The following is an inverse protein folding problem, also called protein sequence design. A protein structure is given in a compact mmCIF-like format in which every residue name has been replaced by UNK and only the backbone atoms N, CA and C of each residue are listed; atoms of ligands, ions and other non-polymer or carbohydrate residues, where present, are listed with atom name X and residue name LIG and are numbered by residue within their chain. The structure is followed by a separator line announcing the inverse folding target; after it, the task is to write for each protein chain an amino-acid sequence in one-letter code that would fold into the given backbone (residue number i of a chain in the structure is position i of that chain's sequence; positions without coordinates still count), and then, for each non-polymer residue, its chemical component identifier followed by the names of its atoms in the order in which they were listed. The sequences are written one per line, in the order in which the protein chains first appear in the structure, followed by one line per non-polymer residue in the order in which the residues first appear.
data_IF_463368636839
#
_entry.id   IF_463368636839
#
_cell.length_a   1.000
_cell.length_b   1.000
_cell.length_c   1.000
_cell.angle_alpha   90.00
_cell.angle_beta   90.00
_cell.angle_gamma   90.00
#
_symmetry.space_group_name_H-M   'P 1'
#
loop_
_entity.id
_entity.type
_entity.pdbx_description
1 polymer ?
#
# COMPACT_ATOMS: atom_id res chain seq x y z
N UNK A 1 6.67 -33.56 32.52
CA UNK A 1 6.47 -33.31 30.61
C UNK A 1 5.48 -32.24 30.88
N UNK A 2 6.24 -31.01 30.44
CA UNK A 2 4.84 -29.87 30.29
C UNK A 2 4.67 -29.52 28.97
N UNK A 3 3.56 -30.28 27.95
CA UNK A 3 3.26 -29.48 26.81
C UNK A 3 2.69 -28.29 26.68
N UNK A 4 4.08 -26.87 26.84
CA UNK A 4 3.77 -25.90 26.86
C UNK A 4 3.31 -25.63 25.10
N UNK A 5 1.98 -25.16 24.89
CA UNK A 5 0.97 -25.04 23.93
C UNK A 5 2.08 -23.71 23.57
N UNK A 6 2.84 -23.62 22.58
CA UNK A 6 3.64 -23.04 21.86
C UNK A 6 2.43 -21.70 21.01
N UNK A 7 2.06 -20.57 21.77
CA UNK A 7 1.41 -19.66 21.15
C UNK A 7 2.08 -19.14 19.35
N UNK A 8 0.97 -20.00 18.37
CA UNK A 8 1.52 -20.05 17.34
C UNK A 8 1.07 -18.37 16.44
N UNK A 9 2.20 -17.61 16.86
CA UNK A 9 1.69 -16.13 16.09
C UNK A 9 2.25 -16.56 15.09
N UNK A 10 1.44 -15.66 13.97
CA UNK A 10 1.54 -15.66 12.28
C UNK A 10 1.27 -14.18 12.05
N UNK A 11 2.33 -14.04 11.25
CA UNK A 11 1.97 -12.40 10.29
C UNK A 11 1.00 -12.43 9.86
N UNK A 12 -0.38 -12.03 9.54
CA UNK A 12 -1.48 -11.70 8.42
C UNK A 12 -1.70 -11.13 7.90
N UNK A 13 -0.78 -10.22 7.91
CA UNK A 13 -0.54 -9.01 6.98
C UNK A 13 0.28 -7.42 7.28
N UNK A 14 1.29 -7.33 6.38
CA UNK A 14 2.12 -6.22 6.39
C UNK A 14 1.79 -5.33 5.81
N UNK A 15 1.54 -4.04 5.60
CA UNK A 15 1.79 -2.80 5.28
C UNK A 15 2.70 -1.66 5.69
N UNK A 16 3.95 -1.94 4.62
CA UNK A 16 4.87 -0.58 4.54
C UNK A 16 3.73 0.80 3.89
N UNK A 17 4.32 1.54 4.49
CA UNK A 17 3.44 2.63 3.90
C UNK A 17 4.77 3.85 4.12
N UNK A 18 4.97 4.48 2.79
CA UNK A 18 6.02 5.46 2.74
C UNK A 18 5.23 6.81 3.32
N UNK A 19 5.72 7.36 4.49
CA UNK A 19 4.75 9.01 4.64
C UNK A 19 5.84 10.03 4.37
N UNK A 20 7.03 9.79 4.29
CA UNK A 20 7.96 11.49 3.36
C UNK A 20 8.90 10.46 2.69
N UNK A 21 9.04 11.11 2.16
CA UNK A 21 10.69 10.62 0.88
C UNK A 21 10.54 12.09 0.54
N UNK A 22 12.27 12.23 0.25
CA UNK A 22 12.76 13.22 -0.70
C UNK A 22 14.44 12.47 -1.04
N UNK A 23 15.57 13.47 -1.46
CA UNK A 23 16.57 12.61 -1.72
C UNK A 23 17.33 12.32 -0.68
N UNK A 24 17.28 12.79 0.66
CA UNK A 24 18.06 12.82 1.92
C UNK A 24 17.61 11.60 3.02
N UNK A 25 16.50 11.37 2.61
CA UNK A 25 15.47 10.55 3.45
C UNK A 25 14.05 10.16 2.93
N UNK A 26 14.03 8.81 3.14
CA UNK A 26 12.46 8.40 3.55
C UNK A 26 12.44 7.61 5.08
N UNK A 27 10.87 8.13 5.32
CA UNK A 27 10.38 7.51 6.58
C UNK A 27 8.95 6.90 6.10
N UNK A 28 9.54 5.16 7.14
CA UNK A 28 8.08 4.41 6.17
C UNK A 28 7.84 3.95 7.87
N UNK A 29 6.57 3.80 7.77
CA UNK A 29 5.65 3.44 8.75
C UNK A 29 4.91 2.18 8.17
N UNK A 30 5.16 1.39 9.03
CA UNK A 30 5.16 -0.40 8.87
C UNK A 30 3.99 -0.76 9.80
N UNK A 31 2.52 -1.15 8.84
CA UNK A 31 1.62 -1.54 9.79
C UNK A 31 1.33 -2.97 9.72
N UNK A 32 0.77 -3.56 11.11
CA UNK A 32 0.65 -5.06 10.91
C UNK A 32 -0.64 -5.70 11.54
N UNK A 33 -0.78 -7.11 11.31
CA UNK A 33 -1.47 -8.00 12.03
C UNK A 33 -1.11 -9.16 12.33
N UNK A 34 -0.88 -9.54 13.86
CA UNK A 34 -0.37 -11.30 13.93
C UNK A 34 -1.60 -11.75 14.19
N UNK A 35 -1.74 -13.03 13.80
CA UNK A 35 -2.76 -14.02 14.32
C UNK A 35 -2.37 -14.71 15.40
N UNK A 36 -3.13 -14.68 16.10
CA UNK A 36 -3.02 -15.95 17.76
C UNK A 36 -4.02 -15.86 18.49
N UNK A 37 -4.50 -16.60 19.34
CA UNK A 37 -5.28 -16.70 20.79
C UNK A 37 -4.71 -15.40 21.59
N UNK A 38 -4.81 -14.42 21.50
CA UNK A 38 -4.42 -12.82 21.80
C UNK A 38 -5.34 -12.41 23.07
N UNK A 39 -5.66 -14.14 23.82
CA UNK A 39 -6.60 -13.34 25.04
C UNK A 39 -5.67 -12.99 25.87
N UNK A 40 -5.34 -11.50 26.38
CA UNK A 40 -4.67 -10.81 27.46
C UNK A 40 -3.68 -11.27 27.55
N UNK A 41 -2.63 -10.77 27.06
CA UNK A 41 -0.95 -9.51 27.48
C UNK A 41 -0.74 -8.93 26.40
N UNK A 42 -0.15 -7.46 26.70
CA UNK A 42 0.54 -6.59 25.73
C UNK A 42 1.70 -7.48 25.93
N UNK A 43 1.52 -8.33 24.41
CA UNK A 43 3.08 -9.09 24.64
C UNK A 43 4.02 -8.14 23.35
N UNK A 44 5.32 -7.55 23.74
CA UNK A 44 6.35 -6.99 22.94
C UNK A 44 7.21 -8.36 22.17
N UNK A 45 6.74 -7.89 21.13
CA UNK A 45 7.23 -8.88 20.28
C UNK A 45 8.57 -8.12 19.71
N UNK A 46 9.63 -9.02 19.67
CA UNK A 46 10.39 -8.76 18.55
C UNK A 46 10.38 -8.66 17.30
N UNK A 47 10.75 -7.98 16.66
CA UNK A 47 11.23 -7.76 15.00
C UNK A 47 12.46 -7.16 13.99
N UNK A 48 12.21 -7.63 13.74
CA UNK A 48 13.59 -7.47 12.50
C UNK A 48 13.23 -7.33 11.00
N UNK A 49 12.89 -5.95 10.75
CA UNK A 49 12.92 -5.48 9.25
C UNK A 49 14.10 -5.62 8.60
N UNK A 50 13.98 -5.84 7.08
CA UNK A 50 15.29 -6.07 5.91
C UNK A 50 14.27 -5.38 4.81
N UNK A 51 15.43 -3.95 4.47
CA UNK A 51 14.81 -4.04 2.80
C UNK A 51 16.10 -4.06 2.03
N UNK A 52 16.07 -4.42 1.20
CA UNK A 52 17.07 -5.15 0.10
C UNK A 52 16.34 -4.20 -1.08
N UNK A 53 16.93 -3.41 -1.35
CA UNK A 53 16.79 -2.50 -2.50
C UNK A 53 18.02 -2.84 -3.97
N UNK A 54 17.64 -2.34 -5.01
CA UNK A 54 18.87 -1.96 -6.11
C UNK A 54 19.83 -1.57 -5.37
N UNK A 55 21.39 -2.54 -6.41
CA UNK A 55 22.58 -2.09 -6.31
C UNK A 55 23.22 -2.68 -5.15
N UNK A 56 21.91 -3.91 -4.39
CA UNK A 56 22.65 -4.39 -3.41
C UNK A 56 22.62 -3.44 -2.24
N UNK A 57 21.95 -2.22 -2.25
CA UNK A 57 21.90 -1.74 -0.84
C UNK A 57 20.87 -2.33 0.05
N UNK A 58 21.52 -2.63 1.36
CA UNK A 58 20.58 -3.09 2.80
C UNK A 58 20.49 -2.93 3.71
N UNK A 59 19.02 -2.43 4.06
CA UNK A 59 19.17 -1.50 5.42
C UNK A 59 18.64 -2.87 6.15
N UNK A 60 18.60 -2.67 7.91
CA UNK A 60 18.49 -3.65 8.68
C UNK A 60 17.70 -2.93 9.91
N UNK A 61 16.49 -2.77 10.60
CA UNK A 61 16.34 -2.64 11.40
C UNK A 61 15.53 -3.72 12.65
N UNK A 62 15.87 -3.17 13.86
CA UNK A 62 15.46 -4.48 14.57
C UNK A 62 14.99 -3.27 15.95
N UNK A 63 13.47 -4.13 16.47
CA UNK A 63 12.58 -3.08 16.94
C UNK A 63 11.75 -4.27 17.61
N UNK A 64 11.07 -3.65 19.02
CA UNK A 64 9.90 -4.21 19.88
C UNK A 64 8.65 -3.48 19.37
N UNK A 65 7.60 -3.92 19.26
CA UNK A 65 6.19 -3.37 18.89
C UNK A 65 5.37 -4.05 19.90
N UNK A 66 4.79 -3.20 20.46
CA UNK A 66 2.91 -3.73 21.58
C UNK A 66 2.30 -3.88 20.47
N UNK A 67 1.38 -4.92 20.91
CA UNK A 67 0.04 -5.32 20.34
C UNK A 67 -1.11 -5.02 20.83
N UNK A 68 -2.02 -4.34 20.26
CA UNK A 68 -3.36 -4.24 20.23
C UNK A 68 -3.94 -4.70 19.78
N UNK A 69 -4.81 -5.96 20.37
CA UNK A 69 -5.82 -6.68 19.44
C UNK A 69 -5.22 -7.44 18.55
N UNK A 70 -3.90 -7.79 18.86
CA UNK A 70 -3.05 -8.35 17.40
C UNK A 70 -2.70 -7.73 16.31
N UNK A 71 -3.01 -6.00 15.88
CA UNK A 71 -2.73 -4.79 15.37
C UNK A 71 -1.10 -4.25 16.03
N UNK A 72 -0.34 -4.10 15.37
CA UNK A 72 0.77 -3.35 15.58
C UNK A 72 1.54 -2.33 14.98
N UNK A 73 1.71 -1.83 14.79
CA UNK A 73 2.51 -0.74 14.08
C UNK A 73 4.57 -0.25 14.73
N UNK A 74 4.95 0.53 13.46
CA UNK A 74 6.66 0.60 13.81
C UNK A 74 6.52 1.42 12.93
N UNK A 75 7.65 2.70 13.00
CA UNK A 75 8.75 3.24 12.14
C UNK A 75 10.24 2.91 12.22
N UNK A 76 10.19 3.45 10.80
CA UNK A 76 11.81 3.86 10.79
C UNK A 76 12.17 4.26 9.70
N UNK A 77 13.13 5.10 9.57
CA UNK A 77 13.47 5.85 8.18
C UNK A 77 14.83 5.42 7.81
N UNK A 78 14.91 5.03 6.56
CA UNK A 78 16.22 5.19 5.69
C UNK A 78 17.02 6.60 4.94
N UNK A 79 18.65 6.57 5.09
CA UNK A 79 19.08 7.45 4.50
C UNK A 79 19.18 7.20 2.79
N UNK A 80 19.81 8.39 1.91
CA UNK A 80 19.65 8.73 0.65
C UNK A 80 18.63 7.67 -0.09
N UNK A 81 17.50 7.40 -0.32
CA UNK A 81 16.64 6.40 -0.44
C UNK A 81 16.83 6.33 -2.19
N UNK A 82 16.67 5.40 -3.01
CA UNK A 82 16.39 5.58 -4.63
C UNK A 82 15.20 5.49 -4.90
N UNK A 83 14.56 6.63 -5.51
CA UNK A 83 13.19 6.74 -5.39
C UNK A 83 12.49 5.86 -6.01
N UNK A 84 11.31 5.95 -6.48
CA UNK A 84 10.33 4.95 -6.82
C UNK A 84 9.69 6.41 -8.24
N UNK A 85 9.91 6.34 -10.09
CA UNK A 85 9.20 7.29 -10.56
C UNK A 85 8.55 6.81 -11.51
N UNK A 86 7.53 7.20 -11.93
CA UNK A 86 6.38 7.03 -13.23
C UNK A 86 7.49 6.86 -14.48
N UNK A 87 7.21 6.65 -15.04
CA UNK A 87 7.81 6.12 -17.06
C UNK A 87 8.02 7.86 -17.17
N UNK A 88 8.79 8.23 -17.84
CA UNK A 88 9.64 9.20 -18.00
C UNK A 88 9.78 10.10 -17.47
N UNK A 89 9.71 9.69 -15.70
CA UNK A 89 10.30 10.53 -14.62
C UNK A 89 11.55 10.28 -14.12
N UNK A 90 11.87 9.22 -13.92
CA UNK A 90 12.86 8.56 -13.31
C UNK A 90 13.26 6.86 -13.24
N UNK A 91 13.71 6.50 -12.14
CA UNK A 91 14.01 4.80 -11.90
C UNK A 91 12.46 4.54 -11.38
N UNK A 92 12.20 2.97 -11.52
CA UNK A 92 11.28 2.66 -11.07
C UNK A 92 11.91 1.64 -10.29
N UNK A 93 12.43 2.17 -8.98
CA UNK A 93 13.75 2.07 -7.95
C UNK A 93 12.35 0.97 -6.99
N UNK A 94 12.68 -0.15 -6.68
CA UNK A 94 11.86 -1.28 -5.79
C UNK A 94 12.72 -2.09 -4.84
N UNK A 95 12.38 -2.40 -3.99
CA UNK A 95 12.87 -2.75 -2.69
C UNK A 95 12.15 -4.35 -2.23
N UNK A 96 12.63 -4.78 -1.74
CA UNK A 96 11.93 -6.22 -1.01
C UNK A 96 12.06 -5.83 0.54
N UNK A 97 11.04 -5.33 1.21
CA UNK A 97 11.08 -5.58 2.13
C UNK A 97 10.45 -6.59 2.98
N UNK A 98 11.35 -7.15 4.16
CA UNK A 98 11.05 -8.52 4.73
C UNK A 98 10.53 -8.17 6.19
N UNK A 99 9.97 -8.38 6.80
CA UNK A 99 9.02 -8.62 8.25
C UNK A 99 9.31 -9.78 8.75
N UNK A 100 10.14 -10.01 10.09
CA UNK A 100 10.92 -11.46 10.41
C UNK A 100 10.25 -11.26 11.84
N UNK A 101 9.42 -12.07 12.43
CA UNK A 101 9.11 -11.94 14.17
C UNK A 101 10.15 -12.97 14.48
N UNK A 102 10.19 -12.80 15.76
CA UNK A 102 10.83 -13.42 16.51
C UNK A 102 10.52 -13.57 17.84
N UNK A 103 11.02 -14.86 18.32
CA UNK A 103 10.49 -15.38 19.73
C UNK A 103 11.94 -15.78 20.46
N UNK A 104 12.54 -14.73 21.14
CA UNK A 104 14.06 -14.74 22.14
C UNK A 104 14.54 -14.28 20.49
N UNK A 105 15.71 -15.80 19.77
CA UNK A 105 16.20 -15.58 19.20
C UNK A 105 15.78 -16.72 17.53
N UNK A 106 14.77 -17.45 17.75
CA UNK A 106 14.55 -17.98 16.91
C UNK A 106 13.50 -17.23 15.93
N UNK A 107 13.55 -17.48 15.22
CA UNK A 107 11.53 -16.80 13.47
C UNK A 107 11.62 -17.88 14.33
N UNK A 108 9.78 -16.98 13.87
CA UNK A 108 8.62 -17.90 14.47
C UNK A 108 8.03 -17.76 13.30
N UNK A 109 7.77 -16.28 11.93
CA UNK A 109 7.21 -16.11 10.78
C UNK A 109 8.31 -15.16 10.17
N UNK A 110 7.83 -14.84 8.67
CA UNK A 110 8.28 -13.78 7.85
C UNK A 110 7.28 -13.84 6.76
N UNK A 111 7.15 -12.20 6.61
CA UNK A 111 6.56 -11.82 5.29
C UNK A 111 7.09 -11.02 4.56
N UNK A 112 6.92 -11.15 3.33
CA UNK A 112 7.67 -9.94 2.39
C UNK A 112 6.29 -9.58 1.48
N UNK A 113 6.88 -7.58 1.47
CA UNK A 113 5.97 -7.17 0.42
C UNK A 113 7.13 -6.36 -0.58
N UNK A 114 6.61 -5.78 -2.22
CA UNK A 114 7.31 -5.30 -2.60
C UNK A 114 7.18 -3.57 -2.16
N UNK A 115 8.09 -2.75 -2.21
CA UNK A 115 8.26 -1.28 -1.78
C UNK A 115 8.45 -0.45 -2.68
N UNK A 116 8.02 0.79 -3.21
CA UNK A 116 9.10 2.06 -3.62
C UNK A 116 8.94 3.09 -3.20
N UNK A 117 9.89 3.91 -2.90
CA UNK A 117 10.27 5.27 -2.27
C UNK A 117 9.37 6.24 -2.85
N UNK A 118 8.37 6.15 -2.52
CA UNK A 118 6.89 7.58 -3.58
C UNK A 118 6.56 8.06 -2.72
N UNK A 119 6.22 9.56 -3.27
CA UNK A 119 5.49 10.07 -2.63
C UNK A 119 4.27 10.79 -3.95
N UNK A 120 3.01 10.51 -4.07
CA UNK A 120 1.95 10.88 -4.91
C UNK A 120 1.04 11.35 -3.70
N UNK A 121 0.75 12.64 -4.71
CA UNK A 121 -0.30 13.71 -3.70
C UNK A 121 -1.43 14.11 -5.08
N UNK A 122 -2.35 14.68 -4.48
CA UNK A 122 -2.66 16.04 -5.35
C UNK A 122 -2.26 17.26 -5.10
N UNK A 123 -2.38 18.63 -5.98
CA UNK A 123 -2.31 20.20 -5.77
C UNK A 123 -3.93 20.06 -4.50
N UNK A 124 -3.50 21.31 -4.07
CA UNK A 124 -4.58 21.95 -2.89
C UNK A 124 -5.70 22.59 -3.71
N UNK A 125 -6.57 21.79 -4.04
CA UNK A 125 -7.49 22.49 -4.43
C UNK A 125 -7.66 21.98 -6.01
N UNK A 126 -7.08 21.25 -6.39
CA UNK A 126 -7.32 20.53 -7.56
C UNK A 126 -7.14 18.93 -7.28
N UNK A 127 -8.49 18.57 -7.77
CA UNK A 127 -8.88 16.70 -7.25
C UNK A 127 -8.69 15.89 -8.54
N UNK A 128 -9.03 16.43 -9.75
CA UNK A 128 -9.43 16.03 -11.16
C UNK A 128 -7.92 15.87 -11.79
N UNK A 129 -7.23 16.49 -12.29
CA UNK A 129 -6.38 17.39 -13.51
C UNK A 129 -4.85 16.57 -13.59
N UNK A 130 -4.62 16.74 -11.92
CA UNK A 130 -2.93 17.07 -11.80
C UNK A 130 -2.72 15.70 -10.48
N UNK A 131 -1.64 15.30 -10.42
CA UNK A 131 -1.23 14.37 -9.72
C UNK A 131 0.31 15.42 -9.31
N UNK A 132 1.11 15.17 -8.02
CA UNK A 132 2.24 15.44 -7.75
C UNK A 132 3.03 14.22 -7.02
N UNK A 133 4.10 13.71 -8.15
CA UNK A 133 4.73 12.58 -7.94
C UNK A 133 6.25 13.13 -7.38
N UNK A 134 6.82 12.39 -6.11
CA UNK A 134 7.55 13.04 -4.96
C UNK A 134 8.09 15.17 -5.41
N UNK A 135 7.37 15.37 -5.50
CA UNK A 135 6.69 17.22 -5.41
C UNK A 135 6.90 17.38 -6.79
N UNK A 136 6.75 16.53 -8.30
CA UNK A 136 7.01 17.20 -9.00
C UNK A 136 5.27 16.98 -10.06
N UNK A 137 5.23 17.74 -10.95
CA UNK A 137 3.78 17.61 -11.62
C UNK A 137 4.04 16.34 -12.72
N UNK A 138 2.87 15.40 -12.50
CA UNK A 138 2.78 14.33 -13.31
C UNK A 138 1.73 14.78 -14.08
N UNK A 139 1.70 15.20 -15.46
CA UNK A 139 0.45 14.87 -16.48
C UNK A 139 0.17 14.15 -17.45
N UNK A 140 -0.94 13.39 -16.83
CA UNK A 140 -1.27 12.49 -17.77
C UNK A 140 -2.04 12.41 -18.69
N UNK A 141 -1.39 12.00 -19.79
CA UNK A 141 -2.65 12.51 -21.22
C UNK A 141 -3.31 11.57 -21.78
N UNK A 142 -3.74 10.10 -20.35
CA UNK A 142 -5.02 9.75 -20.67
C UNK A 142 -5.07 9.09 -19.58
N UNK A 143 -6.72 8.79 -19.50
CA UNK A 143 -7.40 7.91 -18.45
C UNK A 143 -8.09 6.83 -18.75
N UNK A 144 -7.55 5.88 -18.31
CA UNK A 144 -7.96 4.68 -19.05
C UNK A 144 -8.72 3.63 -17.56
N UNK A 145 -9.95 3.03 -18.01
CA UNK A 145 -10.69 2.78 -16.87
C UNK A 145 -10.63 1.50 -17.53
N UNK A 146 -10.12 0.54 -16.48
CA UNK A 146 -10.07 -0.68 -16.30
C UNK A 146 -11.76 -1.40 -15.50
N UNK A 147 -13.00 -2.12 -16.67
CA UNK A 147 -13.72 -2.74 -15.69
C UNK A 147 -13.13 -4.64 -15.80
N UNK A 148 -13.76 -5.12 -14.96
CA UNK A 148 -13.99 -6.52 -14.96
C UNK A 148 -13.24 -7.44 -16.20
N UNK A 149 -14.63 -6.86 -17.20
CA UNK A 149 -14.33 -6.84 -18.70
C UNK A 149 -13.19 -6.95 -19.62
N UNK A 150 -12.22 -5.97 -19.36
CA UNK A 150 -11.08 -5.57 -19.78
C UNK A 150 -9.91 -6.00 -19.60
N UNK A 151 -9.89 -7.11 -17.82
CA UNK A 151 -8.63 -7.51 -17.79
C UNK A 151 -8.08 -8.88 -19.05
N UNK A 152 -9.59 -9.03 -19.60
CA UNK A 152 -8.80 -9.96 -21.20
C UNK A 152 -8.61 -9.28 -22.15
N UNK A 153 -8.44 -8.30 -21.96
CA UNK A 153 -8.35 -7.46 -23.54
C UNK A 153 -6.64 -6.67 -23.40
N UNK A 154 -5.66 -6.81 -24.81
CA UNK A 154 -4.54 -5.02 -24.77
C UNK A 154 -5.24 -4.11 -24.17
N UNK A 155 -5.42 -3.28 -23.54
CA UNK A 155 -5.16 -2.15 -23.10
C UNK A 155 -4.31 -1.25 -23.86
N UNK A 156 -4.54 0.14 -24.32
CA UNK A 156 -3.56 0.93 -25.10
C UNK A 156 -2.66 1.82 -23.92
N UNK A 157 -2.18 1.11 -23.18
CA UNK A 157 -1.60 1.81 -21.95
C UNK A 157 -0.35 2.31 -22.48
N UNK A 158 0.33 3.57 -22.14
CA UNK A 158 1.61 4.18 -22.23
C UNK A 158 1.94 4.33 -20.79
N UNK A 159 3.30 5.00 -20.39
CA UNK A 159 4.03 4.94 -19.60
C UNK A 159 2.82 6.65 -18.83
N UNK A 160 2.40 7.23 -19.49
CA UNK A 160 1.79 8.83 -19.42
C UNK A 160 0.50 8.24 -19.41
N UNK A 161 -0.07 7.17 -19.33
CA UNK A 161 -1.34 7.02 -18.42
C UNK A 161 -1.72 6.54 -17.50
N UNK A 162 -2.84 7.41 -16.82
CA UNK A 162 -3.35 7.00 -15.46
C UNK A 162 -4.53 5.53 -15.39
N UNK A 163 -4.28 4.71 -15.60
CA UNK A 163 -5.49 3.52 -15.06
C UNK A 163 -6.15 3.80 -13.67
N UNK A 164 -7.52 3.45 -14.22
CA UNK A 164 -8.39 3.52 -13.29
C UNK A 164 -9.49 1.94 -12.95
N UNK A 165 -8.60 1.28 -12.11
CA UNK A 165 -9.44 0.30 -12.11
C UNK A 165 -10.88 0.43 -11.55
N UNK A 166 -12.19 0.37 -12.10
CA UNK A 166 -13.83 0.41 -12.03
C UNK A 166 -14.24 -0.70 -11.44
N UNK A 167 -15.26 -0.27 -10.20
CA UNK A 167 -15.84 -1.08 -9.62
C UNK A 167 -15.51 -2.61 -9.64
N UNK A 168 -14.39 -2.90 -9.40
CA UNK A 168 -14.00 -4.00 -8.80
C UNK A 168 -12.64 -4.01 -7.95
N UNK A 169 -12.01 -4.92 -7.38
CA UNK A 169 -10.35 -5.00 -7.13
C UNK A 169 -9.55 -5.76 -7.72
N UNK A 170 -8.26 -4.66 -8.78
CA UNK A 170 -7.84 -5.45 -9.60
C UNK A 170 -6.82 -6.89 -9.02
N UNK A 171 -6.50 -7.32 -9.36
CA UNK A 171 -5.68 -8.82 -8.91
C UNK A 171 -4.23 -8.26 -8.82
N UNK A 172 -2.97 -8.46 -7.94
CA UNK A 172 -1.74 -8.45 -7.69
C UNK A 172 -0.61 -8.60 -8.63
N UNK A 173 -0.66 -9.05 -9.73
CA UNK A 173 -0.10 -9.04 -11.02
C UNK A 173 -0.33 -7.57 -11.70
N UNK A 174 -0.97 -7.21 -11.37
CA UNK A 174 -1.31 -6.07 -12.27
C UNK A 174 -0.61 -4.73 -11.90
N UNK A 175 -0.83 -4.58 -10.43
CA UNK A 175 0.40 -3.85 -8.99
C UNK A 175 1.49 -4.15 -9.51
N UNK A 176 2.02 -5.10 -9.76
CA UNK A 176 3.17 -5.47 -9.57
C UNK A 176 3.89 -5.64 -11.01
N UNK A 177 2.68 -5.55 -11.81
CA UNK A 177 3.81 -5.13 -13.43
C UNK A 177 3.27 -3.53 -13.22
N UNK A 178 2.31 -2.69 -13.14
CA UNK A 178 2.80 -1.63 -13.29
C UNK A 178 3.59 -0.75 -12.62
N UNK A 179 4.46 -1.18 -11.17
CA UNK A 179 4.97 -0.92 -10.16
C UNK A 179 6.75 -1.00 -11.18
N UNK A 180 6.72 -1.89 -11.91
CA UNK A 180 8.00 -2.14 -12.64
C UNK A 180 7.66 -1.23 -13.97
N UNK A 181 6.92 -1.12 -14.54
CA UNK A 181 6.83 -0.51 -16.05
C UNK A 181 6.26 1.36 -15.49
N UNK A 182 6.31 1.81 -14.04
CA UNK A 182 6.11 3.36 -13.56
C UNK A 182 4.77 3.55 -14.10
N UNK A 183 3.50 2.39 -14.18
CA UNK A 183 2.47 3.29 -14.56
C UNK A 183 1.52 3.62 -13.28
N UNK A 184 0.66 4.62 -13.13
CA UNK A 184 0.36 5.05 -11.98
C UNK A 184 -1.63 4.36 -11.99
N UNK A 185 -1.77 4.07 -11.36
CA UNK A 185 -3.44 3.17 -10.84
C UNK A 185 -4.23 3.85 -9.78
N UNK A 186 -5.36 4.02 -10.00
CA UNK A 186 -6.36 4.27 -9.14
C UNK A 186 -7.40 3.60 -8.98
N UNK A 187 -7.42 2.91 -7.77
CA UNK A 187 -8.47 1.92 -7.30
C UNK A 187 -9.67 2.27 -6.78
N UNK A 188 -10.77 1.66 -7.58
CA UNK A 188 -12.31 1.80 -7.09
C UNK A 188 -12.26 1.42 -6.09
N UNK A 189 -13.49 1.60 -4.60
CA UNK A 189 -13.97 0.55 -4.42
C UNK A 189 -15.20 0.66 -4.57
N UNK A 190 -15.29 -0.76 -5.14
CA UNK A 190 -16.72 -1.62 -5.52
C UNK A 190 -18.04 -1.14 -4.53
N UNK A 191 -18.59 -0.40 -4.70
CA UNK A 191 -19.93 0.00 -3.83
C UNK A 191 -21.05 -0.68 -4.57
N UNK A 192 -21.36 -1.48 -4.44
CA UNK A 192 -22.77 -2.17 -5.22
C UNK A 192 -23.85 -1.30 -4.97
N UNK A 193 -24.83 -0.83 -5.63
CA UNK A 193 -26.23 -0.07 -5.64
C UNK A 193 -27.03 -1.30 -4.86
N UNK A 194 -26.62 -2.71 -4.82
CA UNK A 194 -27.63 -3.66 -4.39
C UNK A 194 -26.76 -4.41 -2.97
N UNK A 195 -26.45 -3.48 -1.96
CA UNK A 195 -26.49 -4.04 -0.48
C UNK A 195 -26.17 -5.24 0.00
N UNK A 196 -24.93 -5.26 -0.61
CA UNK A 196 -23.59 -5.70 -0.96
C UNK A 196 -22.22 -5.28 -0.49
N UNK A 197 -22.22 -4.05 0.09
CA UNK A 197 -20.89 -3.21 0.76
C UNK A 197 -19.97 -3.88 1.25
N UNK A 198 -18.80 -4.32 -0.13
CA UNK A 198 -17.49 -4.37 0.39
C UNK A 198 -17.58 -4.08 1.93
N UNK A 199 -17.57 -5.74 3.00
CA UNK A 199 -17.59 -5.30 4.02
C UNK A 199 -15.92 -5.21 4.51
N UNK A 200 -16.35 -4.10 5.83
CA UNK A 200 -15.33 -3.91 6.31
C UNK A 200 -14.05 -4.40 6.39
N UNK A 201 -14.13 -5.55 6.53
CA UNK A 201 -13.11 -6.69 6.81
C UNK A 201 -12.80 -6.63 4.86
N UNK A 202 -13.50 -6.60 4.21
CA UNK A 202 -12.64 -7.05 2.44
C UNK A 202 -11.99 -5.24 2.24
N UNK A 203 -12.68 -4.27 2.63
CA UNK A 203 -11.95 -3.11 2.51
C UNK A 203 -10.40 -3.03 3.08
N UNK A 204 -10.42 -3.49 4.61
CA UNK A 204 -9.24 -3.87 5.02
C UNK A 204 -8.00 -4.74 4.40
N UNK A 205 -8.41 -5.86 3.88
CA UNK A 205 -7.71 -7.07 3.41
C UNK A 205 -7.60 -6.46 1.39
N UNK A 206 -8.03 -5.33 1.10
CA UNK A 206 -7.23 -4.95 -0.36
C UNK A 206 -6.68 -3.80 0.04
N UNK A 207 -6.76 -3.31 1.17
CA UNK A 207 -6.03 -2.17 1.65
C UNK A 207 -4.34 -2.81 1.99
N UNK A 208 -4.72 -4.02 2.70
CA UNK A 208 -3.44 -4.83 3.31
C UNK A 208 -2.61 -5.44 2.43
N UNK A 209 -3.22 -5.67 1.10
CA UNK A 209 -2.89 -6.07 -0.20
C UNK A 209 -2.13 -5.01 -1.16
N UNK A 210 -2.73 -3.65 -1.33
CA UNK A 210 -2.39 -2.70 -2.06
C UNK A 210 -2.04 -1.90 -2.23
N UNK A 211 -1.77 -0.86 -0.27
CA UNK A 211 -1.43 0.09 -0.29
C UNK A 211 -0.02 0.00 -0.23
N UNK A 212 1.03 -0.89 -0.04
CA UNK A 212 2.57 -0.54 -0.54
C UNK A 212 2.66 -0.51 -2.03
N UNK A 213 2.24 -0.78 -2.65
CA UNK A 213 2.57 -0.71 -4.45
C UNK A 213 2.75 0.98 -4.51
N UNK A 214 3.99 1.13 -4.54
CA UNK A 214 3.89 2.57 -5.08
C UNK A 214 3.71 2.86 -6.38
N UNK A 215 2.96 2.43 -7.55
CA UNK A 215 1.94 2.64 -8.47
C UNK A 215 0.70 3.25 -8.47
N UNK A 216 0.01 2.62 -6.89
CA UNK A 216 -0.98 2.86 -7.04
C UNK A 216 -1.04 4.61 -5.92
N UNK A 217 -1.81 5.44 -7.08
CA UNK A 217 -1.42 6.69 -6.58
C UNK A 217 -2.96 7.18 -5.88
N UNK A 218 -3.76 6.37 -5.63
CA UNK A 218 -5.13 6.90 -4.80
C UNK A 218 -6.46 5.91 -4.86
N UNK A 219 -6.99 5.87 -4.06
CA UNK A 219 -8.46 5.33 -3.98
C UNK A 219 -9.77 6.01 -4.58
N UNK A 220 -10.44 5.27 -5.35
CA UNK A 220 -11.70 6.06 -5.72
C UNK A 220 -13.02 5.48 -5.16
N UNK A 221 -13.46 6.65 -4.14
CA UNK A 221 -15.19 6.27 -3.78
C UNK A 221 -16.09 7.20 -4.19
N UNK A 222 -16.43 6.12 -5.80
CA UNK A 222 -17.33 6.99 -6.12
C UNK A 222 -19.22 6.62 -5.65
N UNK A 223 -19.27 7.06 -4.72
CA UNK A 223 -20.48 6.94 -4.23
C UNK A 223 -20.85 8.46 -3.07
N UNK A 224 -21.39 8.97 -3.05
CA UNK A 224 -21.61 10.44 -2.25
C UNK A 224 -22.44 10.24 -1.07
N UNK A 225 -23.28 9.30 -0.84
CA UNK A 225 -23.99 9.09 -0.17
C UNK A 225 -23.19 8.56 1.44
N UNK A 226 -24.29 8.42 2.11
CA UNK A 226 -23.15 8.22 3.98
C UNK A 226 -22.17 6.82 3.98
N UNK A 227 -22.66 5.84 3.21
CA UNK A 227 -21.78 4.50 3.31
C UNK A 227 -20.89 4.44 2.73
N UNK A 228 -20.22 5.60 1.02
CA UNK A 228 -19.38 6.04 0.97
C UNK A 228 -18.15 7.02 1.51
N UNK A 229 -18.96 7.75 2.08
CA UNK A 229 -18.39 9.00 3.11
C UNK A 229 -17.78 8.06 4.37
N UNK A 230 -18.43 6.73 4.75
CA UNK A 230 -17.78 5.96 6.14
C UNK A 230 -16.50 5.31 5.46
N UNK A 231 -17.00 4.54 4.12
CA UNK A 231 -15.97 3.60 3.52
C UNK A 231 -14.37 4.86 2.92
N UNK A 232 -14.79 5.68 2.73
CA UNK A 232 -13.92 7.26 2.53
C UNK A 232 -13.10 7.39 4.36
N UNK A 233 -13.59 7.33 5.03
CA UNK A 233 -12.93 7.73 6.85
C UNK A 233 -12.39 6.27 6.48
N UNK A 234 -12.55 5.46 6.28
CA UNK A 234 -11.93 3.84 6.74
C UNK A 234 -10.99 3.60 5.93
N UNK A 235 -10.52 4.45 4.66
CA UNK A 235 -9.46 4.17 4.01
C UNK A 235 -8.31 5.17 4.13
N UNK A 236 -8.80 6.57 4.91
CA UNK A 236 -7.68 7.47 5.60
C UNK A 236 -7.46 6.85 6.53
N UNK A 237 -7.71 6.33 7.13
CA UNK A 237 -7.62 5.40 8.79
C UNK A 237 -6.47 4.69 8.30
N UNK A 238 -6.63 3.35 7.21
CA UNK A 238 -5.85 2.32 6.63
C UNK A 238 -4.73 2.67 6.25
N UNK A 239 -5.14 3.60 5.18
CA UNK A 239 -3.85 3.83 3.86
C UNK A 239 -4.05 5.92 3.81
N UNK A 240 -3.08 6.54 5.22
CA UNK A 240 -3.37 8.12 5.39
C UNK A 240 -2.39 8.51 4.34
N UNK A 241 -1.30 7.42 3.73
CA UNK A 241 -0.83 8.00 2.20
C UNK A 241 -0.96 8.39 1.13
N UNK A 242 -2.39 8.00 0.82
CA UNK A 242 -3.01 7.79 -0.70
C UNK A 242 -4.34 8.87 -0.59
N UNK A 243 -4.35 9.85 -1.49
CA UNK A 243 -5.62 10.50 -1.96
C UNK A 243 -6.82 9.73 -2.04
N UNK A 244 -8.02 10.28 -1.77
CA UNK A 244 -8.84 9.77 -1.63
C UNK A 244 -9.68 10.49 -2.98
N UNK A 245 -9.78 9.88 -3.66
CA UNK A 245 -10.46 10.44 -4.84
C UNK A 245 -12.32 10.19 -4.54
N UNK A 246 -13.16 11.56 -5.00
CA UNK A 246 -14.92 11.16 -5.00
C UNK A 246 -15.59 10.99 -6.09
N UNK A 247 -14.65 11.62 -7.64
CA UNK A 247 -14.83 11.84 -8.62
C UNK A 247 -13.87 11.18 -9.26
N UNK A 248 -13.93 10.23 -10.57
CA UNK A 248 -13.09 10.35 -11.58
C UNK A 248 -11.82 11.06 -12.42
N UNK A 249 -11.11 10.73 -12.02
CA UNK A 249 -10.02 11.85 -13.09
C UNK A 249 -9.95 12.32 -14.31
N UNK A 250 -9.95 13.23 -14.47
CA UNK A 250 -9.93 13.93 -16.05
C UNK A 250 -8.92 13.99 -16.34
N UNK A 251 -8.13 13.71 -17.96
CA UNK A 251 -7.13 13.95 -18.61
C UNK A 251 -6.70 15.46 -18.52
N UNK A 252 -5.79 15.76 -18.31
CA UNK A 252 -5.47 17.58 -18.69
C UNK A 252 -5.66 17.82 -20.43
#
# INVERSE_FOLDING_TARGET
MVTKYRKKWRIKSVRPLVRYVDEDQAVINVTFQIGGNNQADVDLLKMHMKLVGPHKRIFTHQTSAELHNGDGAIHFSIGEPQRWWPAGMGGQELYSFTLTLLAGDKVVDKMTSTLGMTSVRTPKGDTQSTLLVNGRQYDYQSVVSITPDDEKHILPVGGDSLLVIQDHFGPDVLFDAADRAGILLIQSVPLSRNRNVAGNSQVRQQVDRLAAHPSLAGWLVNDHCRTGDRIADRLHTLDPTRFIFRNLPQAS
#
